data_IF_865695496795
#
_entry.id   IF_865695496795
#
_cell.length_a   1.000
_cell.length_b   1.000
_cell.length_c   1.000
_cell.angle_alpha   90.00
_cell.angle_beta   90.00
_cell.angle_gamma   90.00
#
_symmetry.space_group_name_H-M   'P 1'
#
loop_
_entity.id
_entity.type
_entity.pdbx_description
1 polymer ?
#
# COMPACT_ATOMS: atom_id res chain seq x y z
N UNK A 1 37.11 -52.04 35.21
CA UNK A 1 37.04 -51.13 33.94
C UNK A 1 35.69 -50.44 34.17
N UNK A 2 36.26 -49.03 34.09
CA UNK A 2 36.77 -48.04 33.80
C UNK A 2 35.57 -47.20 32.67
N UNK A 3 34.84 -46.43 32.98
CA UNK A 3 34.22 -45.16 32.26
C UNK A 3 32.71 -45.65 32.13
N UNK A 4 31.69 -44.59 32.25
CA UNK A 4 31.74 -43.01 32.02
C UNK A 4 30.59 -42.88 30.97
N UNK A 5 29.67 -41.44 31.23
CA UNK A 5 28.77 -41.02 30.71
C UNK A 5 27.44 -41.39 30.03
N UNK A 6 26.72 -40.25 31.28
CA UNK A 6 26.01 -38.88 30.88
C UNK A 6 24.78 -39.21 30.45
N UNK A 7 23.78 -38.41 31.34
CA UNK A 7 22.71 -38.53 30.82
C UNK A 7 22.21 -37.02 29.48
N UNK A 8 21.31 -37.21 29.07
CA UNK A 8 21.09 -35.99 28.05
C UNK A 8 19.43 -35.91 27.97
N UNK A 9 18.99 -35.34 28.34
CA UNK A 9 17.85 -34.68 28.84
C UNK A 9 17.65 -33.58 27.07
N UNK A 10 16.96 -33.74 26.10
CA UNK A 10 17.02 -33.00 25.19
C UNK A 10 15.64 -32.34 24.90
N UNK A 11 16.05 -31.19 26.04
CA UNK A 11 14.80 -29.95 25.91
C UNK A 11 15.75 -29.52 24.39
N UNK A 12 14.21 -29.53 23.51
CA UNK A 12 13.94 -28.83 22.19
C UNK A 12 13.52 -27.14 22.47
N UNK A 13 14.46 -26.55 22.88
CA UNK A 13 13.81 -25.06 22.59
C UNK A 13 13.53 -24.95 21.12
N UNK A 14 12.24 -24.60 20.81
CA UNK A 14 11.83 -23.85 19.81
C UNK A 14 11.67 -22.50 20.32
N UNK A 15 13.21 -22.27 19.95
CA UNK A 15 13.36 -20.47 19.74
C UNK A 15 12.72 -20.14 18.16
N UNK A 16 11.50 -19.68 18.34
CA UNK A 16 10.69 -18.54 17.32
C UNK A 16 11.40 -17.59 17.36
N UNK A 17 12.56 -17.66 16.71
CA UNK A 17 13.15 -16.33 16.26
C UNK A 17 12.02 -15.71 15.27
N UNK A 18 10.98 -14.82 15.87
CA UNK A 18 10.57 -13.81 14.51
C UNK A 18 11.60 -12.99 14.13
N UNK A 19 11.59 -13.38 12.82
CA UNK A 19 12.36 -12.65 12.03
C UNK A 19 11.55 -11.21 11.82
N UNK A 20 11.69 -10.17 12.31
CA UNK A 20 11.42 -8.80 12.07
C UNK A 20 11.80 -8.71 10.73
N UNK A 21 10.76 -9.51 9.61
CA UNK A 21 11.25 -8.58 8.61
C UNK A 21 11.46 -7.48 8.43
N UNK A 22 12.92 -6.88 7.89
CA UNK A 22 13.26 -5.55 8.07
C UNK A 22 12.83 -5.03 6.90
N UNK A 23 12.00 -3.98 7.37
CA UNK A 23 11.34 -2.64 6.39
C UNK A 23 11.74 -3.11 5.08
N UNK A 24 10.88 -3.89 4.27
CA UNK A 24 10.64 -3.85 2.40
C UNK A 24 11.16 -2.44 2.16
N UNK A 25 11.43 -1.95 1.51
CA UNK A 25 12.00 -0.50 0.55
C UNK A 25 11.03 -0.60 -0.39
N UNK A 26 9.47 -0.29 -0.49
CA UNK A 26 8.63 -0.46 -1.80
C UNK A 26 9.70 0.21 -3.04
N UNK A 27 8.56 0.38 -4.08
CA UNK A 27 9.69 0.75 -5.11
C UNK A 27 10.27 2.24 -4.99
N UNK A 28 11.65 2.58 -5.44
CA UNK A 28 12.11 3.81 -5.32
C UNK A 28 11.16 4.85 -5.62
N UNK A 29 10.94 5.90 -4.53
CA UNK A 29 10.21 6.62 -4.63
C UNK A 29 9.98 7.47 -6.28
N UNK A 30 11.18 7.81 -6.78
CA UNK A 30 10.71 8.63 -8.02
C UNK A 30 9.73 7.47 -9.27
N UNK A 31 9.73 6.62 -8.99
CA UNK A 31 8.88 4.98 -9.85
C UNK A 31 7.57 5.78 -9.47
N UNK A 32 7.09 5.18 -7.67
CA UNK A 32 5.79 5.58 -7.29
C UNK A 32 5.08 6.74 -8.11
N UNK A 33 6.05 8.05 -7.62
CA UNK A 33 5.39 9.57 -8.49
C UNK A 33 5.20 9.63 -9.70
N UNK A 34 6.25 8.61 -10.40
CA UNK A 34 6.28 8.49 -11.94
C UNK A 34 4.62 7.96 -12.71
N UNK A 35 4.60 6.67 -11.64
CA UNK A 35 3.54 6.23 -11.99
C UNK A 35 1.76 7.14 -11.85
N UNK A 36 2.08 7.73 -10.66
CA UNK A 36 0.88 8.55 -10.43
C UNK A 36 0.81 9.47 -11.14
N UNK A 37 2.12 10.12 -11.54
CA UNK A 37 1.63 11.54 -11.98
C UNK A 37 1.07 11.13 -13.48
N UNK A 38 1.81 10.28 -14.27
CA UNK A 38 1.35 9.66 -15.52
C UNK A 38 -0.22 9.01 -15.65
N UNK A 39 -0.59 8.23 -14.97
CA UNK A 39 -1.79 7.64 -14.68
C UNK A 39 -3.12 8.49 -14.74
N UNK A 40 -2.46 10.11 -14.30
CA UNK A 40 -3.81 11.52 -14.56
C UNK A 40 -3.84 11.88 -16.08
N UNK A 41 -3.02 11.11 -17.00
CA UNK A 41 -2.84 11.27 -18.43
C UNK A 41 -4.06 10.43 -18.78
N UNK A 42 -4.26 9.25 -18.50
CA UNK A 42 -5.34 8.28 -19.26
C UNK A 42 -6.24 8.15 -18.61
N UNK A 43 -7.10 9.12 -17.96
CA UNK A 43 -8.15 8.84 -17.63
C UNK A 43 -9.04 9.61 -18.65
N UNK A 44 -10.93 9.23 -18.45
CA UNK A 44 -11.98 9.55 -18.98
C UNK A 44 -12.11 11.09 -19.05
N UNK A 45 -12.25 11.87 -20.34
CA UNK A 45 -12.09 13.45 -20.64
C UNK A 45 -12.85 14.06 -19.60
N UNK A 46 -13.69 13.45 -18.51
CA UNK A 46 -15.11 14.07 -17.88
C UNK A 46 -13.96 14.01 -16.33
N UNK A 47 -13.09 13.26 -15.97
CA UNK A 47 -12.29 13.32 -14.86
C UNK A 47 -11.38 14.37 -15.45
N UNK A 48 -10.86 15.00 -16.43
CA UNK A 48 -10.06 16.27 -17.07
C UNK A 48 -10.09 16.75 -15.54
N UNK A 49 -10.72 17.66 -14.01
CA UNK A 49 -9.87 17.93 -13.23
C UNK A 49 -9.49 17.23 -12.19
N UNK A 50 -9.02 16.25 -12.13
CA UNK A 50 -7.44 15.37 -12.12
C UNK A 50 -6.12 16.01 -12.04
N UNK A 51 -6.34 16.70 -13.85
CA UNK A 51 -4.92 17.71 -14.14
C UNK A 51 -4.64 18.36 -13.03
N UNK A 52 -5.32 19.47 -12.13
CA UNK A 52 -5.36 19.87 -11.06
C UNK A 52 -4.45 19.75 -10.11
N UNK A 53 -4.75 18.15 -9.78
CA UNK A 53 -4.20 17.80 -8.86
C UNK A 53 -2.86 16.61 -9.17
N UNK A 54 -2.83 16.89 -10.35
CA UNK A 54 -1.49 15.40 -10.76
C UNK A 54 -0.10 15.82 -9.61
N UNK A 55 0.52 16.97 -9.64
CA UNK A 55 1.22 17.06 -8.65
C UNK A 55 1.45 16.85 -7.08
N UNK A 56 0.07 17.19 -6.55
CA UNK A 56 -0.31 16.29 -5.26
C UNK A 56 -0.68 15.03 -5.32
N UNK A 57 -0.61 14.40 -6.01
CA UNK A 57 -1.13 12.77 -6.04
C UNK A 57 0.73 12.39 -6.25
N UNK A 58 1.18 12.83 -7.23
CA UNK A 58 2.94 12.61 -7.22
C UNK A 58 2.97 12.37 -5.94
N UNK A 59 3.48 13.78 -5.47
CA UNK A 59 3.61 14.07 -4.44
C UNK A 59 3.64 13.20 -2.67
N UNK A 60 2.52 12.77 -2.91
CA UNK A 60 1.53 11.77 -1.60
C UNK A 60 1.68 10.56 -2.16
N UNK A 61 2.43 10.14 -2.74
CA UNK A 61 2.69 8.77 -3.72
C UNK A 61 3.37 7.90 -3.00
N UNK A 62 4.37 8.82 -2.56
CA UNK A 62 5.25 7.95 -1.05
C UNK A 62 4.96 7.88 0.50
N UNK A 63 3.85 8.87 0.61
CA UNK A 63 3.35 8.63 1.83
C UNK A 63 3.24 7.36 2.22
N UNK A 64 2.76 6.18 2.53
CA UNK A 64 2.59 4.88 2.78
C UNK A 64 3.81 4.28 3.18
N UNK A 65 5.41 4.38 2.89
CA UNK A 65 6.45 4.36 3.00
C UNK A 65 6.98 5.34 4.17
N UNK A 66 6.76 6.34 4.24
CA UNK A 66 6.86 7.50 5.53
C UNK A 66 5.97 6.98 6.75
N UNK A 67 4.81 6.81 6.24
CA UNK A 67 3.97 6.29 7.67
C UNK A 67 4.14 5.12 8.17
N UNK A 68 3.63 4.98 9.38
CA UNK A 68 3.56 3.71 10.43
C UNK A 68 2.70 2.48 9.78
N UNK A 69 2.72 2.56 8.44
CA UNK A 69 1.82 1.33 7.75
C UNK A 69 2.57 0.14 7.96
N UNK A 70 1.37 -1.09 8.26
CA UNK A 70 1.97 -2.24 8.15
C UNK A 70 2.76 -2.84 7.05
N UNK A 71 3.59 -3.33 6.93
CA UNK A 71 4.64 -3.76 6.07
C UNK A 71 3.96 -4.60 4.55
N UNK A 72 2.94 -5.79 5.56
CA UNK A 72 2.10 -6.82 5.02
C UNK A 72 1.19 -5.70 3.71
N UNK A 73 0.81 -4.87 3.79
CA UNK A 73 0.60 -4.02 2.73
C UNK A 73 0.45 -4.01 1.54
N UNK A 74 2.14 -4.05 1.13
CA UNK A 74 3.12 -3.62 0.32
C UNK A 74 3.05 -4.32 -0.92
N UNK A 75 2.85 -6.13 -0.10
CA UNK A 75 3.14 -7.18 -0.86
C UNK A 75 2.04 -7.93 -0.97
N UNK A 76 2.48 -9.47 -1.63
CA UNK A 76 1.85 -10.12 -1.43
C UNK A 76 2.83 -11.40 -1.80
N UNK A 77 3.27 -11.92 -1.37
CA UNK A 77 4.53 -13.23 -1.48
C UNK A 77 3.22 -14.54 -2.11
N UNK A 78 2.55 -14.12 -3.47
CA UNK A 78 1.70 -15.31 -3.84
C UNK A 78 2.48 -17.19 -4.75
N UNK A 79 3.63 -17.07 -4.40
CA UNK A 79 4.47 -17.87 -4.64
C UNK A 79 4.33 -18.86 -2.93
N UNK A 80 3.68 -18.46 -1.98
CA UNK A 80 3.14 -19.48 -1.17
C UNK A 80 1.87 -20.33 -1.09
N UNK A 81 1.05 -19.42 -2.25
CA UNK A 81 -0.50 -20.14 -2.26
C UNK A 81 -0.19 -21.15 -3.57
N UNK A 82 -0.02 -22.62 -3.03
CA UNK A 82 0.15 -23.87 -4.36
C UNK A 82 -1.72 -23.48 -5.27
N UNK A 83 -2.80 -23.01 -4.63
CA UNK A 83 -3.59 -23.31 -5.19
C UNK A 83 -4.29 -21.61 -6.21
N UNK A 84 -2.90 -20.90 -6.41
CA UNK A 84 -3.17 -20.25 -6.83
C UNK A 84 -2.69 -20.31 -8.27
N UNK A 85 -1.78 -21.01 -8.30
CA UNK A 85 -1.81 -21.86 -10.18
C UNK A 85 -2.20 -22.84 -10.32
N UNK A 86 -3.29 -23.09 -9.47
CA UNK A 86 -4.26 -24.40 -9.53
C UNK A 86 -5.53 -23.70 -9.85
N UNK A 87 -6.18 -22.71 -10.00
CA UNK A 87 -6.94 -21.38 -10.67
C UNK A 87 -8.24 -21.87 -9.12
N UNK A 88 -7.86 -22.32 -8.03
CA UNK A 88 -8.39 -22.77 -6.91
C UNK A 88 -8.36 -21.54 -5.41
N UNK A 89 -7.46 -20.29 -5.72
CA UNK A 89 -7.14 -19.75 -4.76
C UNK A 89 -8.73 -18.62 -4.77
N UNK A 90 -9.02 -18.63 -3.04
CA UNK A 90 -10.15 -17.48 -2.55
C UNK A 90 -9.55 -16.01 -3.43
N UNK A 91 -10.10 -15.27 -4.08
CA UNK A 91 -9.94 -13.97 -4.18
C UNK A 91 -10.56 -13.26 -2.90
N UNK A 92 -11.86 -13.79 -2.59
CA UNK A 92 -12.64 -12.87 -1.10
C UNK A 92 -11.83 -13.28 0.02
N UNK A 93 -11.75 -12.11 0.37
CA UNK A 93 -11.05 -11.79 2.08
C UNK A 93 -11.27 -13.01 2.89
N UNK A 94 -12.65 -13.41 2.96
CA UNK A 94 -13.13 -13.89 3.86
C UNK A 94 -13.45 -15.23 3.68
N UNK A 95 -13.13 -15.48 2.62
CA UNK A 95 -12.68 -17.10 1.76
C UNK A 95 -11.40 -17.36 2.32
N UNK A 96 -10.94 -16.58 1.76
CA UNK A 96 -8.82 -17.09 1.77
C UNK A 96 -8.49 -16.78 3.59
N UNK A 97 -9.59 -16.09 4.20
CA UNK A 97 -9.30 -16.13 5.95
C UNK A 97 -9.83 -17.43 6.37
N UNK A 98 -10.81 -18.11 5.85
CA UNK A 98 -11.41 -19.35 5.99
C UNK A 98 -10.22 -20.42 5.67
N UNK A 99 -9.79 -20.54 4.44
CA UNK A 99 -9.23 -20.99 3.90
C UNK A 99 -7.46 -21.41 4.52
N UNK A 100 -7.27 -20.39 4.89
CA UNK A 100 -5.64 -20.53 5.11
C UNK A 100 -5.76 -19.54 6.84
N UNK A 101 -6.35 -19.04 7.46
CA UNK A 101 -6.01 -18.45 8.48
C UNK A 101 -5.66 -17.03 8.47
N UNK A 102 -6.23 -15.99 9.53
CA UNK A 102 -5.81 -14.83 9.26
C UNK A 102 -4.46 -14.37 9.17
N UNK A 103 -4.12 -15.01 10.26
CA UNK A 103 -2.05 -14.60 10.16
C UNK A 103 -1.02 -15.50 9.46
N UNK A 104 -1.65 -16.21 8.45
CA UNK A 104 -1.05 -16.58 7.55
C UNK A 104 -1.05 -15.69 6.21
N UNK A 105 -2.57 -15.64 5.81
CA UNK A 105 -3.14 -14.10 5.34
C UNK A 105 -1.75 -13.20 5.66
N UNK A 106 -2.03 -12.55 6.64
CA UNK A 106 -1.01 -11.32 6.99
C UNK A 106 0.32 -11.96 6.96
N UNK A 107 0.75 -13.02 7.28
CA UNK A 107 2.22 -12.88 7.11
C UNK A 107 2.44 -12.85 6.08
N UNK A 108 2.06 -13.19 4.67
CA UNK A 108 2.33 -13.36 3.03
C UNK A 108 1.92 -12.13 2.76
N UNK A 109 1.90 -10.87 2.96
CA UNK A 109 1.23 -9.73 2.74
C UNK A 109 -0.47 -10.10 1.86
N UNK A 110 -0.76 -8.17 1.46
CA UNK A 110 -2.27 -8.72 1.16
C UNK A 110 -2.75 -7.24 0.56
N UNK A 111 -1.66 -6.96 -0.06
CA UNK A 111 -1.98 -5.67 -1.17
C UNK A 111 -3.33 -5.89 -1.94
N UNK A 112 -3.15 -6.76 -2.41
CA UNK A 112 -4.73 -7.10 -3.18
C UNK A 112 -6.06 -6.70 -2.79
N UNK A 113 -5.90 -7.19 -1.31
CA UNK A 113 -7.02 -6.89 -0.73
C UNK A 113 -7.47 -5.24 -0.20
N UNK A 114 -6.05 -5.25 0.03
CA UNK A 114 -5.82 -3.67 0.45
C UNK A 114 -6.33 -2.81 -1.07
N UNK A 115 -6.07 -2.84 -2.39
CA UNK A 115 -6.04 -2.74 -3.30
C UNK A 115 -8.23 -2.13 -3.20
N UNK A 116 -8.55 -3.42 -3.22
CA UNK A 116 -10.05 -3.50 -3.07
C UNK A 116 -10.09 -2.82 -2.09
N UNK A 117 -10.18 -2.72 -1.00
CA UNK A 117 -10.80 -1.96 0.38
C UNK A 117 -10.81 -0.29 0.03
N UNK A 118 -9.28 -0.16 -0.51
CA UNK A 118 -9.06 1.37 -0.77
C UNK A 118 -9.90 2.11 -2.24
N UNK A 119 -10.21 0.91 -3.39
CA UNK A 119 -11.25 1.60 -4.28
C UNK A 119 -12.44 1.68 -3.63
N UNK A 120 -13.54 1.24 -2.82
CA UNK A 120 -14.33 0.80 -2.47
C UNK A 120 -14.59 1.93 -1.60
N UNK A 121 -13.51 2.73 -0.94
CA UNK A 121 -13.22 4.25 -0.63
C UNK A 121 -13.26 4.94 -1.13
N UNK A 122 -12.57 4.92 -2.03
CA UNK A 122 -12.71 6.07 -3.15
C UNK A 122 -13.70 6.28 -3.62
N UNK A 123 -14.58 5.35 -3.83
CA UNK A 123 -15.81 4.93 -4.20
C UNK A 123 -16.71 5.93 -3.13
N UNK A 124 -16.52 5.50 -1.90
CA UNK A 124 -17.24 6.56 -1.03
C UNK A 124 -17.31 8.20 -0.94
N UNK A 125 -15.76 8.06 -0.63
CA UNK A 125 -15.49 9.71 -0.80
C UNK A 125 -15.58 10.35 -2.24
N UNK A 126 -15.61 9.73 -3.26
CA UNK A 126 -16.11 10.74 -4.28
C UNK A 126 -18.02 11.01 -4.27
N UNK A 127 -19.24 9.73 -4.04
CA UNK A 127 -20.19 9.72 -4.17
C UNK A 127 -20.57 11.16 -2.91
N UNK A 128 -20.21 11.00 -1.44
CA UNK A 128 -19.59 12.08 -0.79
C UNK A 128 -19.48 13.91 -1.02
N UNK A 129 -18.87 13.61 -1.91
CA UNK A 129 -18.18 15.06 -2.47
C UNK A 129 -17.06 15.29 -1.60
N UNK A 130 -16.05 14.42 -0.97
CA UNK A 130 -15.45 14.72 0.32
C UNK A 130 -13.76 14.87 -0.63
N UNK A 131 -13.92 15.71 -1.92
CA UNK A 131 -12.38 15.90 -2.45
C UNK A 131 -11.51 16.11 -2.13
N UNK A 132 -11.49 16.52 -0.70
CA UNK A 132 -10.28 16.72 -0.01
C UNK A 132 -9.58 15.58 0.37
N UNK A 133 -10.15 14.65 0.09
CA UNK A 133 -9.15 13.27 0.86
C UNK A 133 -9.73 12.35 0.03
N UNK A 134 -10.73 12.49 -1.40
CA UNK A 134 -10.05 11.71 -2.56
C UNK A 134 -8.78 11.99 -3.27
N UNK A 135 -7.99 13.44 -2.60
CA UNK A 135 -6.68 13.87 -3.38
C UNK A 135 -5.51 11.98 -2.51
N UNK A 136 -5.79 12.62 -1.02
CA UNK A 136 -4.96 11.83 -0.43
C UNK A 136 -5.00 10.39 -0.61
N UNK A 137 -6.35 9.72 -0.26
CA UNK A 137 -6.54 8.31 -0.33
C UNK A 137 -6.33 8.03 -2.35
N UNK A 138 -6.54 8.71 -3.22
CA UNK A 138 -6.13 8.22 -4.45
C UNK A 138 -4.79 8.15 -4.86
N UNK A 139 -3.83 8.87 -4.10
CA UNK A 139 -2.69 8.78 -4.17
C UNK A 139 -1.82 7.78 -3.09
N UNK A 140 -2.47 7.78 -2.05
CA UNK A 140 -1.64 6.42 -1.25
C UNK A 140 -2.41 4.59 -2.14
N UNK A 141 -3.58 5.53 -2.50
CA UNK A 141 -3.55 3.88 -3.53
C UNK A 141 -3.07 3.64 -4.63
N UNK A 142 -2.56 4.93 -5.14
CA UNK A 142 -1.75 4.55 -6.36
C UNK A 142 0.11 4.22 -6.09
N UNK A 143 0.53 3.96 -4.45
CA UNK A 143 1.02 3.41 -3.76
C UNK A 143 1.08 2.14 -4.02
N UNK A 144 0.27 1.46 -3.70
CA UNK A 144 0.23 0.05 -3.70
C UNK A 144 -0.45 -1.09 -4.88
N UNK A 145 -1.36 0.03 -5.58
CA UNK A 145 -1.12 -0.58 -7.08
C UNK A 145 0.23 -0.74 -7.91
N UNK A 146 1.14 0.61 -7.35
CA UNK A 146 2.17 0.49 -8.13
C UNK A 146 3.00 -0.44 -7.11
N UNK A 147 3.43 -1.13 -6.15
CA UNK A 147 3.86 -2.06 -5.35
C UNK A 147 3.57 -3.50 -5.68
N UNK A 148 2.29 -3.84 -6.41
CA UNK A 148 1.81 -4.63 -6.64
C UNK A 148 2.00 -4.98 -8.37
N UNK A 149 2.49 -4.16 -8.91
CA UNK A 149 3.17 -4.47 -10.61
C UNK A 149 4.38 -4.23 -9.84
N UNK A 150 5.39 -4.09 -8.91
CA UNK A 150 6.34 -4.96 -8.83
C UNK A 150 6.98 -6.52 -8.60
N UNK A 151 7.41 -6.99 -9.54
CA UNK A 151 7.60 -8.63 -9.72
C UNK A 151 8.04 -9.37 -8.46
N UNK A 152 9.04 -8.54 -7.62
CA UNK A 152 9.59 -8.74 -6.19
C UNK A 152 8.69 -8.74 -5.07
N UNK A 153 7.84 -7.75 -5.17
CA UNK A 153 6.55 -7.67 -4.48
C UNK A 153 6.08 -8.68 -4.48
N UNK A 154 5.76 -9.57 -5.17
CA UNK A 154 4.74 -10.92 -5.76
C UNK A 154 5.52 -12.57 -5.12
N UNK A 155 6.91 -12.19 -4.43
CA UNK A 155 7.70 -13.42 -4.04
C UNK A 155 7.89 -13.52 -2.74
N UNK A 156 8.09 -14.89 -2.37
CA UNK A 156 8.97 -15.36 -1.03
C UNK A 156 10.77 -15.22 -1.63
N UNK A 157 11.10 -14.52 -2.36
CA UNK A 157 12.20 -14.67 -3.49
C UNK A 157 12.25 -13.05 -3.52
N UNK A 158 11.43 -11.96 -2.24
CA UNK A 158 11.77 -10.69 -2.89
C UNK A 158 13.04 -10.43 -3.20
N UNK A 159 13.85 -10.30 -2.42
CA UNK A 159 15.42 -10.03 -2.38
C UNK A 159 16.55 -10.78 -2.60
N UNK A 160 15.97 -12.04 -3.69
CA UNK A 160 16.97 -13.26 -4.00
C UNK A 160 17.69 -14.12 -3.00
N UNK A 161 16.85 -13.78 -1.76
CA UNK A 161 17.47 -14.77 -0.67
C UNK A 161 17.27 -16.59 -1.02
N UNK A 162 16.31 -16.39 -1.64
CA UNK A 162 16.17 -17.92 -1.70
C UNK A 162 17.30 -18.71 -3.10
N UNK A 163 17.64 -17.81 -3.63
CA UNK A 163 18.50 -18.07 -5.36
C UNK A 163 19.88 -17.59 -4.82
N UNK A 164 20.50 -16.59 -4.05
CA UNK A 164 21.79 -16.04 -4.11
C UNK A 164 22.21 -15.02 -4.41
N UNK A 165 20.76 -13.82 -5.04
CA UNK A 165 20.70 -12.93 -5.79
C UNK A 165 20.64 -11.81 -4.74
N UNK A 166 21.50 -11.66 -3.83
CA UNK A 166 20.46 -11.16 -2.48
C UNK A 166 20.98 -9.38 -2.55
N UNK A 167 19.98 -8.46 -2.34
CA UNK A 167 19.93 -7.34 -2.58
C UNK A 167 19.65 -6.78 -3.77
N UNK A 168 19.08 -7.84 -4.90
CA UNK A 168 18.30 -7.16 -6.27
C UNK A 168 17.46 -6.61 -5.81
N UNK A 169 16.52 -6.93 -5.47
CA UNK A 169 15.15 -6.05 -5.33
C UNK A 169 15.97 -4.25 -5.47
N UNK A 170 16.42 -4.21 -4.23
CA UNK A 170 17.05 -2.14 -4.49
C UNK A 170 17.73 -2.55 -5.98
N UNK A 171 18.65 -2.95 -6.41
CA UNK A 171 19.41 -2.88 -7.81
C UNK A 171 18.25 -2.84 -9.19
N UNK A 172 16.86 -3.30 -8.53
CA UNK A 172 16.29 -3.85 -10.02
C UNK A 172 15.67 -2.62 -9.65
N UNK A 173 14.79 -2.10 -8.42
CA UNK A 173 13.76 -1.16 -8.51
C UNK A 173 14.30 0.15 -8.17
N UNK A 174 15.18 0.52 -7.72
CA UNK A 174 16.00 1.27 -7.82
C UNK A 174 17.12 2.11 -7.86
N UNK A 175 18.23 1.24 -8.73
CA UNK A 175 19.34 1.78 -8.85
C UNK A 175 19.37 1.37 -10.64
N UNK A 176 18.44 0.33 -11.18
CA UNK A 176 18.35 0.32 -12.40
C UNK A 176 17.07 0.84 -12.98
N UNK A 177 16.44 1.78 -12.85
CA UNK A 177 15.41 1.75 -12.92
C UNK A 177 15.24 3.69 -13.09
N UNK A 178 15.44 3.96 -11.99
CA UNK A 178 15.22 5.53 -12.09
C UNK A 178 16.28 6.40 -12.43
N UNK A 179 17.61 6.01 -12.62
CA UNK A 179 17.80 6.67 -14.45
C UNK A 179 17.45 6.65 -16.08
N UNK A 180 16.49 5.67 -16.02
CA UNK A 180 15.94 5.53 -17.10
C UNK A 180 14.49 6.27 -17.11
N UNK A 181 13.93 6.81 -16.00
CA UNK A 181 12.06 6.73 -15.67
C UNK A 181 11.87 7.75 -16.58
N UNK A 182 12.63 9.06 -16.89
CA UNK A 182 12.30 10.22 -17.58
C UNK A 182 12.59 10.01 -19.03
N UNK A 183 13.08 9.00 -19.88
CA UNK A 183 12.78 8.84 -20.64
C UNK A 183 12.43 7.69 -21.32
N UNK A 184 11.53 6.73 -20.60
CA UNK A 184 10.28 5.46 -20.88
C UNK A 184 9.45 6.33 -21.90
N UNK A 185 8.98 5.45 -22.56
CA UNK A 185 7.90 5.34 -23.69
C UNK A 185 6.74 5.64 -22.63
N UNK A 186 5.87 6.51 -23.26
CA UNK A 186 4.51 5.74 -22.59
C UNK A 186 3.36 5.19 -23.34
N UNK A 187 2.57 4.68 -22.38
CA UNK A 187 1.43 3.63 -22.99
C UNK A 187 0.16 3.94 -24.28
N UNK A 188 0.30 3.22 -25.12
CA UNK A 188 -0.69 3.65 -26.33
C UNK A 188 -1.87 3.59 -25.79
N UNK A 189 -2.72 3.00 -24.57
CA UNK A 189 -4.06 2.39 -23.69
C UNK A 189 -4.45 3.46 -23.37
N UNK A 190 -5.53 3.49 -22.85
CA UNK A 190 -6.59 4.42 -22.10
C UNK A 190 -7.13 3.43 -20.50
N UNK A 191 -7.19 4.14 -19.99
CA UNK A 191 -8.16 3.53 -18.98
C UNK A 191 -9.36 2.90 -19.02
N UNK A 192 -9.65 2.01 -18.16
CA UNK A 192 -11.39 0.95 -18.49
C UNK A 192 -12.06 0.84 -17.16
N UNK A 193 -13.19 0.57 -17.18
CA UNK A 193 -13.81 0.32 -15.92
C UNK A 193 -13.62 -0.93 -15.34
N UNK A 194 -13.40 -1.59 -14.44
CA UNK A 194 -13.79 -2.83 -13.64
C UNK A 194 -14.56 -2.85 -13.41
N UNK A 195 -14.99 -4.33 -13.68
CA UNK A 195 -16.14 -4.73 -12.80
C UNK A 195 -16.09 -5.64 -11.64
N UNK A 196 -14.80 -6.20 -11.31
CA UNK A 196 -14.10 -6.25 -10.16
C UNK A 196 -13.32 -6.00 -9.81
N UNK A 197 -12.87 -5.55 -9.11
CA UNK A 197 -11.13 -4.75 -8.78
C UNK A 197 -10.21 -5.93 -8.02
N UNK A 198 -11.08 -7.08 -6.79
CA UNK A 198 -10.27 -8.07 -6.67
C UNK A 198 -9.32 -8.80 -7.93
N UNK A 199 -10.78 -9.40 -8.57
CA UNK A 199 -10.28 -10.45 -9.51
C UNK A 199 -9.50 -9.37 -10.67
N UNK A 200 -9.41 -8.26 -11.39
CA UNK A 200 -8.86 -7.69 -12.00
C UNK A 200 -7.30 -7.59 -11.01
N UNK A 201 -7.11 -7.22 -10.19
CA UNK A 201 -5.99 -7.94 -9.53
C UNK A 201 -4.87 -8.41 -9.29
N UNK A 202 -5.60 -9.74 -9.38
CA UNK A 202 -5.05 -11.01 -9.09
C UNK A 202 -4.74 -11.69 -10.51
N UNK A 203 -5.61 -11.45 -11.99
CA UNK A 203 -5.39 -11.29 -12.95
C UNK A 203 -4.31 -10.79 -13.07
N UNK A 204 -3.62 -9.45 -13.47
CA UNK A 204 -2.45 -9.30 -13.65
C UNK A 204 -1.01 -9.66 -12.55
N UNK A 205 -1.64 -9.66 -11.25
CA UNK A 205 -0.77 -10.47 -10.58
C UNK A 205 -0.07 -12.05 -11.43
N UNK A 206 -1.19 -12.80 -11.80
CA UNK A 206 -0.58 -13.84 -12.81
C UNK A 206 0.11 -13.73 -13.61
N UNK A 207 -0.39 -12.46 -14.58
CA UNK A 207 0.92 -12.01 -15.49
C UNK A 207 2.05 -11.59 -15.00
N UNK A 208 2.27 -11.12 -13.95
CA UNK A 208 3.45 -10.02 -13.59
C UNK A 208 4.47 -11.26 -12.85
N UNK A 209 3.74 -11.89 -12.35
CA UNK A 209 4.70 -13.12 -10.76
C UNK A 209 5.90 -13.63 -11.93
N UNK A 210 5.16 -13.93 -12.90
CA UNK A 210 6.63 -15.14 -14.16
C UNK A 210 7.63 -14.19 -14.20
N UNK A 211 7.52 -12.87 -14.14
CA UNK A 211 8.82 -12.04 -14.47
C UNK A 211 9.93 -12.07 -13.54
N UNK A 212 9.70 -12.48 -12.05
CA UNK A 212 10.60 -13.12 -10.69
C UNK A 212 11.65 -13.58 -11.76
N UNK A 213 11.40 -14.50 -12.56
CA UNK A 213 12.63 -15.35 -12.94
C UNK A 213 13.48 -14.62 -14.05
N UNK A 214 12.81 -14.20 -14.78
CA UNK A 214 13.21 -13.37 -15.63
C UNK A 214 14.37 -12.35 -14.51
N UNK A 215 14.31 -11.46 -14.00
CA UNK A 215 14.47 -10.61 -12.84
C UNK A 215 16.24 -11.28 -12.48
N UNK A 216 16.03 -12.65 -11.70
CA UNK A 216 16.83 -13.49 -11.26
C UNK A 216 17.63 -13.98 -12.50
N UNK A 217 17.40 -14.42 -13.92
CA UNK A 217 18.31 -14.54 -14.49
C UNK A 217 18.86 -13.48 -14.99
N UNK A 218 18.46 -12.27 -15.43
CA UNK A 218 19.22 -11.09 -15.65
C UNK A 218 20.13 -10.79 -14.69
N UNK A 219 20.09 -10.94 -13.32
CA UNK A 219 21.04 -10.66 -12.22
C UNK A 219 22.46 -11.67 -12.23
N UNK A 220 21.99 -12.38 -12.38
CA UNK A 220 22.96 -14.22 -12.50
C UNK A 220 23.78 -13.15 -13.92
N UNK A 221 23.56 -13.29 -14.83
CA UNK A 221 23.98 -12.73 -16.32
C UNK A 221 24.86 -11.62 -16.07
N UNK A 222 24.26 -10.61 -14.95
CA UNK A 222 24.85 -9.65 -15.25
C UNK A 222 26.03 -9.12 -13.93
N UNK A 223 25.98 -10.16 -13.46
CA UNK A 223 26.71 -10.26 -11.82
C UNK A 223 28.10 -11.49 -12.34
N UNK A 224 27.80 -12.41 -13.33
CA UNK A 224 28.71 -12.86 -13.95
C UNK A 224 30.15 -12.11 -14.68
N UNK A 225 29.49 -10.97 -15.31
CA UNK A 225 30.12 -9.70 -16.41
C UNK A 225 31.08 -8.85 -14.75
N UNK A 226 30.00 -8.30 -14.23
CA UNK A 226 30.88 -7.40 -13.15
C UNK A 226 29.72 -7.65 -11.69
N UNK A 227 30.92 -8.37 -10.95
CA UNK A 227 30.50 -9.10 -9.53
C UNK A 227 30.56 -7.80 -8.61
N UNK A 228 30.75 -6.76 -9.00
CA UNK A 228 31.04 -5.77 -8.15
C UNK A 228 29.70 -4.35 -8.22
N UNK A 229 29.02 -4.66 -9.06
CA UNK A 229 27.81 -4.43 -9.50
C UNK A 229 28.22 -2.87 -9.58
N UNK A 230 29.08 -2.09 -11.10
CA UNK A 230 29.19 -1.21 -11.18
C UNK A 230 28.37 -0.74 -12.80
N UNK A 231 28.78 0.28 -13.88
CA UNK A 231 28.25 0.43 -14.78
C UNK A 231 27.50 -0.46 -15.72
N UNK A 232 28.97 -1.64 -16.02
CA UNK A 232 28.61 -2.83 -16.57
C UNK A 232 27.57 -3.67 -16.46
N UNK A 233 27.63 -3.94 -14.63
CA UNK A 233 26.52 -4.85 -14.28
C UNK A 233 25.21 -3.94 -14.91
N UNK A 234 24.73 -2.85 -14.75
CA UNK A 234 23.18 -2.41 -14.60
C UNK A 234 23.30 -1.80 -16.07
N UNK A 235 24.32 -1.66 -17.35
CA UNK A 235 24.06 -1.65 -18.54
C UNK A 235 23.32 -2.93 -19.23
N UNK A 236 23.58 -4.71 -18.44
CA UNK A 236 23.31 -5.62 -19.08
C UNK A 236 22.14 -5.79 -18.38
N UNK A 237 22.13 -5.60 -16.71
CA UNK A 237 20.48 -5.55 -16.54
C UNK A 237 19.62 -4.68 -16.95
N UNK A 238 19.58 -3.44 -17.51
CA UNK A 238 19.03 -2.65 -18.33
C UNK A 238 18.82 -3.27 -19.75
N UNK A 239 19.95 -3.90 -20.29
CA UNK A 239 19.18 -4.80 -21.62
C UNK A 239 18.75 -6.23 -21.69
N UNK A 240 18.78 -6.67 -20.66
CA UNK A 240 17.70 -7.75 -20.60
C UNK A 240 16.55 -7.31 -19.95
N UNK A 241 16.30 -6.58 -19.38
CA UNK A 241 14.91 -6.02 -18.69
C UNK A 241 13.99 -5.19 -18.97
N UNK A 242 14.76 -4.52 -20.19
CA UNK A 242 14.25 -2.85 -20.57
C UNK A 242 12.92 -3.06 -20.44
N UNK A 243 12.21 -3.89 -21.51
CA UNK A 243 11.53 -4.35 -22.41
C UNK A 243 9.88 -4.74 -21.26
N UNK A 244 10.08 -5.78 -20.46
CA UNK A 244 10.03 -6.28 -19.37
C UNK A 244 9.26 -5.12 -18.46
N UNK A 245 10.24 -3.88 -17.80
CA UNK A 245 10.00 -2.85 -16.87
C UNK A 245 9.17 -1.81 -17.23
N UNK A 246 9.79 -1.82 -19.00
CA UNK A 246 8.16 -0.47 -19.74
C UNK A 246 7.39 -1.28 -19.24
N UNK A 247 7.22 -2.78 -20.15
CA UNK A 247 5.80 -2.81 -19.86
C UNK A 247 4.94 -3.21 -18.53
N UNK A 248 5.53 -3.53 -17.46
CA UNK A 248 4.97 -3.44 -16.24
C UNK A 248 4.91 -2.34 -16.07
N UNK A 249 5.86 -1.34 -15.51
CA UNK A 249 5.21 0.12 -15.67
C UNK A 249 4.23 0.84 -16.26
N UNK A 250 4.11 0.59 -17.92
CA UNK A 250 2.60 0.70 -18.45
C UNK A 250 1.51 0.16 -17.74
N UNK A 251 1.43 -0.94 -17.80
CA UNK A 251 0.42 -1.33 -16.90
C UNK A 251 -0.14 -0.68 -15.91
N UNK A 252 1.04 -0.96 -14.64
CA UNK A 252 0.93 0.36 -13.35
C UNK A 252 0.20 1.21 -13.60
N UNK A 253 0.51 1.96 -14.51
CA UNK A 253 -0.11 3.43 -15.11
C UNK A 253 -1.55 3.28 -15.48
N UNK A 254 -1.81 2.34 -16.32
CA UNK A 254 -3.05 1.68 -17.16
C UNK A 254 -4.46 1.59 -16.09
N UNK A 255 -3.43 0.79 -15.25
CA UNK A 255 -4.41 -0.24 -14.11
C UNK A 255 -4.71 0.66 -13.04
N UNK A 256 -3.74 1.87 -12.45
CA UNK A 256 -3.77 3.31 -11.85
C UNK A 256 -5.16 3.91 -11.99
N UNK A 257 -5.02 4.28 -13.50
CA UNK A 257 -6.12 5.49 -13.97
C UNK A 257 -7.53 4.24 -14.45
N UNK A 258 -7.59 3.46 -13.97
CA UNK A 258 -8.66 2.00 -14.64
C UNK A 258 -9.08 2.17 -12.94
N UNK A 259 -8.64 1.83 -12.37
CA UNK A 259 -8.83 2.01 -10.86
C UNK A 259 -9.83 3.17 -10.30
N UNK A 260 -8.74 4.15 -10.46
CA UNK A 260 -9.47 5.70 -9.60
C UNK A 260 -10.89 6.10 -10.82
N UNK A 261 -11.04 5.25 -12.62
CA UNK A 261 -11.89 5.71 -13.21
C UNK A 261 -13.06 4.69 -12.33
N UNK A 262 -12.74 3.49 -12.10
CA UNK A 262 -13.59 2.42 -12.04
C UNK A 262 -14.31 2.79 -10.40
N UNK A 263 -13.42 3.66 -9.21
CA UNK A 263 -14.28 4.46 -8.51
C UNK A 263 -15.05 5.43 -8.73
N UNK A 264 -14.94 6.10 -9.68
CA UNK A 264 -15.49 7.66 -10.20
C UNK A 264 -17.03 7.31 -10.88
N UNK A 265 -17.07 6.08 -11.44
CA UNK A 265 -18.35 5.86 -12.31
C UNK A 265 -18.84 4.95 -11.00
N UNK A 266 -18.42 4.30 -9.90
CA UNK A 266 -19.17 3.71 -8.92
C UNK A 266 -19.37 4.51 -8.05
N UNK A 267 -19.20 5.67 -7.97
CA UNK A 267 -19.78 6.83 -6.84
C UNK A 267 -20.99 7.83 -7.82
N UNK A 268 -21.08 7.32 -8.88
CA UNK A 268 -22.01 7.67 -9.65
C UNK A 268 -21.59 8.62 -10.96
N UNK A 269 -20.08 9.18 -11.02
CA UNK A 269 -19.59 10.27 -12.28
C UNK A 269 -19.99 11.85 -11.54
N UNK A 270 -19.54 11.92 -10.18
CA UNK A 270 -19.85 13.12 -9.24
C UNK A 270 -18.73 14.02 -10.24
N UNK A 271 -19.33 15.53 -10.54
CA UNK A 271 -18.55 16.53 -10.95
C UNK A 271 -17.91 17.51 -9.72
N UNK A 272 -16.29 17.51 -10.10
CA UNK A 272 -16.07 18.43 -9.16
C UNK A 272 -16.93 19.87 -8.99
N UNK A 273 -17.61 20.27 -8.22
CA UNK A 273 -17.60 21.16 -7.46
C UNK A 273 -16.62 22.39 -7.63
N UNK A 274 -16.39 23.07 -8.74
CA UNK A 274 -14.80 23.97 -8.14
C UNK A 274 -15.38 24.96 -7.24
N UNK A 275 -14.70 24.91 -6.13
CA UNK A 275 -14.40 25.82 -4.80
C UNK A 275 -13.02 26.40 -5.06
N UNK A 276 -12.63 27.04 -5.98
CA UNK A 276 -11.44 28.13 -6.04
C UNK A 276 -11.07 28.50 -4.88
N UNK A 277 -10.13 27.82 -3.73
CA UNK A 277 -9.45 28.19 -3.49
C UNK A 277 -9.26 26.98 -2.18
N UNK A 278 -7.80 26.85 -1.81
CA UNK A 278 -7.54 26.31 -0.58
C UNK A 278 -7.98 26.35 1.09
N UNK A 279 -9.30 26.58 1.20
CA UNK A 279 -10.00 27.34 1.49
C UNK A 279 -9.89 26.92 3.37
N UNK A 280 -8.96 27.14 3.97
CA UNK A 280 -8.99 27.33 5.51
C UNK A 280 -10.69 26.67 5.91
N UNK A 281 -10.58 25.47 6.66
CA UNK A 281 -11.79 24.92 6.33
C UNK A 281 -12.53 26.31 8.11
N UNK A 282 -14.04 26.56 7.40
CA UNK A 282 -14.72 27.46 8.57
C UNK A 282 -15.04 26.77 9.84
N UNK A 283 -15.04 25.29 9.87
CA UNK A 283 -15.60 25.41 11.32
C UNK A 283 -14.40 23.93 11.75
N UNK A 284 -14.83 23.64 12.88
CA UNK A 284 -14.09 22.36 13.32
C UNK A 284 -14.87 20.63 13.42
N UNK A 285 -14.47 19.94 12.43
CA UNK A 285 -15.26 18.52 12.18
C UNK A 285 -14.24 17.81 12.19
N UNK A 286 -15.17 16.53 12.98
CA UNK A 286 -14.34 15.37 12.87
C UNK A 286 -15.37 14.37 11.97
N UNK A 287 -14.44 13.71 10.83
CA UNK A 287 -15.39 12.85 9.96
C UNK A 287 -15.56 11.28 10.58
N UNK A 288 -16.14 10.36 9.81
CA UNK A 288 -15.90 8.89 10.10
C UNK A 288 -14.95 8.75 9.34
N UNK A 289 -14.02 7.59 10.17
CA UNK A 289 -12.79 7.44 10.06
C UNK A 289 -12.94 6.05 8.66
N UNK A 290 -12.16 6.03 7.87
CA UNK A 290 -12.44 5.32 7.05
C UNK A 290 -10.80 4.83 6.32
N UNK A 291 -10.63 3.16 6.48
CA UNK A 291 -11.93 1.99 5.87
C UNK A 291 -12.83 2.80 7.13
N UNK A 292 -14.14 1.64 7.42
CA UNK A 292 -14.96 1.31 8.20
C UNK A 292 -16.08 0.69 8.19
N UNK A 293 -16.19 -0.94 8.37
CA UNK A 293 -15.25 -1.24 8.95
C UNK A 293 -13.41 -1.60 8.01
N UNK A 294 -12.44 -1.36 9.16
CA UNK A 294 -10.88 -1.53 8.77
C UNK A 294 -10.03 -2.62 9.88
N UNK A 295 -9.02 -2.90 8.91
CA UNK A 295 -8.41 -3.97 9.15
C UNK A 295 -6.74 -4.06 8.63
N UNK A 296 -6.14 -4.00 9.20
CA UNK A 296 -6.37 -3.10 10.97
C UNK A 296 -5.98 -1.89 10.73
N UNK A 297 -5.57 -1.02 9.45
CA UNK A 297 -5.57 0.45 9.55
C UNK A 297 -6.47 1.48 9.03
N UNK A 298 -6.91 2.23 9.93
CA UNK A 298 -7.97 3.07 9.34
C UNK A 298 -7.82 4.93 9.40
N UNK A 299 -7.44 5.80 8.45
CA UNK A 299 -7.41 7.12 8.45
C UNK A 299 -8.38 7.82 9.30
N UNK A 300 -7.85 8.62 10.21
CA UNK A 300 -9.24 9.91 11.34
C UNK A 300 -9.07 11.27 10.29
N UNK A 301 -9.88 11.68 10.20
CA UNK A 301 -9.79 13.19 9.37
C UNK A 301 -10.79 14.04 10.30
N UNK A 302 -9.79 15.55 10.14
CA UNK A 302 -9.92 16.68 10.90
C UNK A 302 -10.09 17.63 10.44
N UNK A 303 -11.07 18.98 10.46
CA UNK A 303 -10.75 20.38 10.09
C UNK A 303 -10.69 20.91 10.98
N UNK A 304 -9.30 21.81 11.04
CA UNK A 304 -8.85 22.89 12.05
C UNK A 304 -9.05 24.44 10.96
N UNK A 305 -10.19 24.77 11.69
CA UNK A 305 -10.22 26.60 11.14
C UNK A 305 -8.94 27.35 11.27
N UNK A 306 -8.05 27.35 12.33
CA UNK A 306 -7.31 27.95 13.18
C UNK A 306 -6.14 26.83 13.78
N UNK A 307 -4.72 27.12 13.86
CA UNK A 307 -3.91 26.61 14.53
C UNK A 307 -4.48 26.78 15.89
N UNK A 308 -3.96 25.19 16.51
CA UNK A 308 -4.10 24.95 17.66
C UNK A 308 -3.35 23.86 18.49
N UNK A 309 -3.61 23.61 19.52
CA UNK A 309 -3.11 22.19 20.16
C UNK A 309 -4.44 21.14 19.85
N UNK A 310 -4.05 19.96 19.07
CA UNK A 310 -4.90 18.78 19.12
C UNK A 310 -4.41 17.66 19.95
N UNK A 311 -5.81 16.76 20.04
CA UNK A 311 -5.50 15.65 20.92
C UNK A 311 -6.90 14.37 20.67
N UNK A 312 -6.13 13.46 19.84
CA UNK A 312 -6.61 12.32 19.44
C UNK A 312 -6.02 11.36 20.00
N UNK A 313 -7.94 10.70 20.90
CA UNK A 313 -7.34 9.48 21.68
C UNK A 313 -8.56 8.32 21.12
N UNK A 314 -7.69 7.16 21.13
CA UNK A 314 -9.08 6.18 21.20
C UNK A 314 -9.39 5.74 22.24
N UNK A 315 -10.49 5.17 22.47
CA UNK A 315 -11.16 4.37 23.35
C UNK A 315 -11.69 3.31 23.35
N UNK A 316 -11.90 2.25 23.80
CA UNK A 316 -13.10 0.92 23.69
C UNK A 316 -14.31 1.48 24.50
N UNK A 317 -15.16 -0.07 24.46
CA UNK A 317 -16.31 0.24 24.67
C UNK A 317 -16.99 0.65 25.75
N UNK A 318 -15.55 0.30 26.93
CA UNK A 318 -15.80 1.03 28.30
C UNK A 318 -15.35 2.13 28.95
N UNK A 319 -15.17 2.59 27.65
CA UNK A 319 -14.55 4.20 27.64
C UNK A 319 -12.72 3.97 28.32
N UNK A 320 -12.29 2.86 28.23
CA UNK A 320 -11.17 3.30 28.68
C UNK A 320 -9.90 3.90 27.35
N UNK A 321 -9.07 4.69 27.72
CA UNK A 321 -8.39 4.81 26.81
C UNK A 321 -6.98 3.64 26.05
N UNK A 322 -7.25 3.52 24.99
CA UNK A 322 -6.34 2.63 24.39
C UNK A 322 -5.10 3.27 23.85
N UNK A 323 -5.20 4.19 23.19
CA UNK A 323 -3.88 5.03 22.45
C UNK A 323 -4.26 6.55 22.54
N UNK A 324 -3.12 7.50 22.71
CA UNK A 324 -2.89 8.61 22.09
C UNK A 324 -2.57 8.95 20.88
N UNK A 325 -3.28 9.48 19.69
CA UNK A 325 -2.65 8.92 18.37
C UNK A 325 -2.08 10.49 18.26
N UNK A 326 -2.48 11.61 18.71
CA UNK A 326 -2.10 13.80 18.29
C UNK A 326 -2.21 13.93 19.62
N UNK A 327 -1.18 14.69 20.21
CA UNK A 327 -0.94 14.99 21.34
C UNK A 327 -0.13 16.46 21.36
N UNK A 328 -0.09 17.44 20.33
CA UNK A 328 0.72 18.74 20.23
C UNK A 328 -0.06 19.40 18.80
N UNK A 329 0.34 20.37 18.80
CA UNK A 329 -0.05 21.96 18.03
C UNK A 329 0.33 21.28 16.56
N UNK A 330 -1.01 21.63 15.74
CA UNK A 330 -0.89 21.99 14.23
C UNK A 330 -1.44 23.26 13.93
N UNK A 331 -0.74 23.90 12.57
CA UNK A 331 -1.37 24.48 12.02
C UNK A 331 -2.81 24.33 11.45
N UNK A 332 -4.28 25.61 11.10
CA UNK A 332 -5.11 25.51 10.36
C UNK A 332 -5.14 24.32 8.96
N UNK A 333 -5.93 23.74 8.83
CA UNK A 333 -6.34 23.46 7.61
C UNK A 333 -6.85 21.92 7.67
N UNK A 334 -7.16 21.02 6.57
CA UNK A 334 -7.45 19.72 6.85
C UNK A 334 -6.62 18.47 7.05
N UNK A 335 -6.73 18.37 8.21
CA UNK A 335 -6.04 16.91 8.53
C UNK A 335 -6.22 15.45 8.76
N UNK A 336 -5.47 14.59 8.47
CA UNK A 336 -5.53 13.33 8.56
C UNK A 336 -4.61 12.62 10.05
N UNK A 337 -5.01 11.49 10.14
CA UNK A 337 -3.87 10.86 11.28
C UNK A 337 -4.69 9.20 10.89
N UNK A 338 -3.60 8.19 11.12
CA UNK A 338 -3.65 7.10 10.65
C UNK A 338 -3.35 5.86 12.02
N UNK A 339 -4.73 5.22 12.33
CA UNK A 339 -4.36 4.36 13.20
C UNK A 339 -4.22 3.02 12.81
N UNK A 340 -2.98 2.12 13.25
CA UNK A 340 -3.09 1.09 12.70
C UNK A 340 -3.23 0.00 13.92
N UNK A 341 -4.79 -0.15 14.54
CA UNK A 341 -5.07 -0.84 15.30
C UNK A 341 -4.40 -1.01 16.96
N UNK A 342 -3.25 -0.65 17.10
CA UNK A 342 -2.32 -0.46 18.04
C UNK A 342 -2.59 0.43 19.65
N UNK A 343 -2.49 -0.15 20.54
CA UNK A 343 -2.31 0.58 21.79
C UNK A 343 -0.90 1.38 22.31
N UNK A 344 -1.24 2.21 23.57
CA UNK A 344 0.05 3.15 23.42
C UNK A 344 1.37 2.23 23.79
N UNK A 345 1.43 0.89 23.96
CA UNK A 345 2.50 -0.32 24.01
C UNK A 345 2.89 -0.51 22.64
N UNK A 346 2.24 -0.13 21.43
CA UNK A 346 2.55 -0.88 20.09
C UNK A 346 2.22 -1.99 19.80
N UNK A 347 1.41 -2.45 20.93
CA UNK A 347 0.76 -3.87 20.83
C UNK A 347 -0.73 -3.56 19.87
N UNK A 348 -1.34 -4.69 18.67
CA UNK A 348 -2.38 -5.11 18.82
C UNK A 348 -3.45 -5.32 19.35
N UNK A 349 -4.77 -4.42 19.20
CA UNK A 349 -5.67 -4.80 20.13
C UNK A 349 -6.32 -5.65 19.42
N UNK A 350 -7.61 -6.28 20.11
CA UNK A 350 -8.68 -7.22 19.80
C UNK A 350 -9.49 -6.87 18.95
N UNK A 351 -10.21 -7.69 17.78
CA UNK A 351 -11.06 -7.15 16.99
C UNK A 351 -12.31 -6.87 17.67
N UNK A 352 -13.41 -5.52 17.33
CA UNK A 352 -14.64 -5.24 17.80
C UNK A 352 -14.46 -3.38 17.81
N UNK A 353 -15.46 -3.31 18.80
CA UNK A 353 -16.07 -1.67 18.39
C UNK A 353 -15.24 -1.02 19.03
N UNK A 354 -14.53 0.44 18.62
CA UNK A 354 -13.85 1.17 19.25
C UNK A 354 -14.20 2.58 19.41
N UNK A 355 -13.80 3.28 19.98
CA UNK A 355 -14.36 5.14 19.97
C UNK A 355 -13.20 6.17 19.71
N UNK A 356 -12.89 7.06 18.92
CA UNK A 356 -12.07 7.81 19.21
C UNK A 356 -12.53 9.31 19.09
N UNK A 357 -11.81 10.24 19.82
CA UNK A 357 -11.98 11.57 19.90
C UNK A 357 -11.23 12.45 19.87
N UNK A 358 -11.75 13.36 19.41
CA UNK A 358 -10.76 15.22 19.44
C UNK A 358 -11.03 15.85 19.91
N UNK A 359 -10.27 16.51 20.75
CA UNK A 359 -10.14 17.74 21.08
C UNK A 359 -9.35 18.74 20.78
N UNK A 360 -9.92 19.74 19.98
CA UNK A 360 -9.22 21.12 19.82
C UNK A 360 -10.09 22.33 20.20
N UNK A 361 -9.04 23.13 21.05
CA UNK A 361 -9.50 24.48 22.05
C UNK A 361 -10.45 23.71 22.44
N UNK A 362 -12.01 24.10 22.58
CA UNK A 362 -13.10 23.86 23.02
C UNK A 362 -14.21 22.74 22.29
N UNK A 363 -13.01 22.83 20.92
CA UNK A 363 -14.10 21.63 19.79
C UNK A 363 -13.87 20.10 20.83
N UNK A 364 -14.98 19.34 21.13
CA UNK A 364 -14.79 18.06 21.59
C UNK A 364 -16.03 17.18 20.39
N UNK A 365 -15.51 15.88 19.44
CA UNK A 365 -16.33 15.52 18.58
C UNK A 365 -15.75 14.10 19.17
N UNK A 366 -16.66 12.90 19.05
CA UNK A 366 -16.75 11.38 19.20
C UNK A 366 -17.05 10.81 18.00
N UNK A 367 -16.91 9.82 17.63
CA UNK A 367 -17.41 8.83 17.01
C UNK A 367 -16.54 7.17 17.00
N UNK A 368 -17.25 6.54 16.02
CA UNK A 368 -17.05 5.31 16.89
C UNK A 368 -16.90 4.26 15.30
N UNK A 369 -15.67 2.94 15.50
CA UNK A 369 -15.21 2.56 14.18
C UNK A 369 -15.35 1.16 14.71
N UNK A 370 -15.44 0.28 13.47
CA UNK A 370 -15.34 -1.38 14.23
C UNK A 370 -13.84 -1.90 13.38
N UNK A 371 -13.20 -2.91 14.25
CA UNK A 371 -12.04 -3.17 13.72
C UNK A 371 -12.50 -4.53 13.81
N UNK A 372 -12.12 -5.35 12.28
CA UNK A 372 -12.30 -6.39 11.65
C UNK A 372 -11.07 -6.70 12.14
N UNK A 373 -10.73 -8.44 12.32
CA UNK A 373 -9.51 -9.30 12.13
C UNK A 373 -9.79 -10.70 12.02
#
# INVERSE_FOLDING_TARGET
>A
MNNRIIHFLLLLALTITSLQKNKVFAWGWQTHRYINENAVDYLSPEMEFFQEFKEYLRQHSTDPDTDDLPGYYHYIDIDYYTEFFEETFPHDWDDAVDQYGYDIIIDNGIVPWVIEQWTDSLTILMNDGDWDTVWQLAAELGHYVADSHEPLHLTLNYNGQLTGNYGIHSRYETQMINPHLSELPLPDSTSNYWSSVIDSVFRYIEEIYPYVNEIIAADDLAAAQDPNYNSTYYNILWEELDSLTISVLHCAIIDLASIWQTAWINAGSPTLLSNDEQSIPNVYVLYENYPNPFNPVTTLRYDLPENGHVNITMYDMLGRQVKTLINHTQDAGYRSVIWNATNDYGKPVSAGIYLYQIQAGEYISTKKMVLLK
#
